data_IF_293826333826
#
_entry.id   IF_293826333826
#
_cell.length_a   1.000
_cell.length_b   1.000
_cell.length_c   1.000
_cell.angle_alpha   90.00
_cell.angle_beta   90.00
_cell.angle_gamma   90.00
#
_symmetry.space_group_name_H-M   'P 1'
#
loop_
_entity.id
_entity.type
_entity.pdbx_description
1 polymer ?
#
# COMPACT_ATOMS: atom_id res chain seq x y z
N UNK A 1 -13.25 4.34 7.38
CA UNK A 1 -13.42 5.42 6.59
C UNK A 1 -12.81 3.90 5.50
N UNK A 2 -11.85 3.67 5.52
CA UNK A 2 -10.47 2.60 5.03
C UNK A 2 -11.30 1.20 4.89
N UNK A 3 -12.13 1.06 5.67
CA UNK A 3 -13.01 -0.49 5.65
C UNK A 3 -14.22 -0.17 4.41
N UNK A 4 -14.75 0.99 4.72
CA UNK A 4 -16.06 1.05 3.68
C UNK A 4 -15.46 1.33 2.08
N UNK A 5 -14.68 2.23 2.31
CA UNK A 5 -13.79 2.35 0.64
C UNK A 5 -13.03 0.72 0.05
N UNK A 6 -12.72 0.27 0.92
CA UNK A 6 -12.04 -1.27 0.64
C UNK A 6 -13.26 -2.14 -0.01
N UNK A 7 -14.93 -2.17 0.84
CA UNK A 7 -15.75 -2.79 0.22
C UNK A 7 -16.19 -1.91 -0.84
N UNK A 8 -16.20 -0.86 -1.11
CA UNK A 8 -16.45 -0.61 -2.29
C UNK A 8 -16.05 -0.31 -3.50
N UNK A 9 -14.81 -0.47 -3.12
CA UNK A 9 -13.15 -0.97 -4.33
C UNK A 9 -13.53 -2.04 -5.01
N UNK A 10 -13.81 -3.24 -3.66
CA UNK A 10 -14.08 -4.36 -4.37
C UNK A 10 -15.62 -4.97 -5.03
N UNK A 11 -16.17 -4.15 -4.74
CA UNK A 11 -17.70 -4.45 -5.47
C UNK A 11 -17.47 -3.61 -6.46
N UNK A 12 -16.88 -2.63 -7.37
CA UNK A 12 -16.44 -2.27 -8.35
C UNK A 12 -15.70 -2.72 -9.24
N UNK A 13 -14.18 -3.60 -8.79
CA UNK A 13 -14.04 -4.19 -9.22
C UNK A 13 -14.32 -5.82 -9.71
N UNK A 14 -15.25 -6.18 -8.82
CA UNK A 14 -16.65 -7.66 -9.10
C UNK A 14 -17.02 -6.89 -10.53
N UNK A 15 -17.73 -5.61 -10.91
CA UNK A 15 -18.83 -5.11 -11.61
C UNK A 15 -17.76 -5.40 -13.14
N UNK A 16 -16.26 -5.01 -12.79
CA UNK A 16 -15.65 -4.98 -13.94
C UNK A 16 -14.47 -5.86 -14.01
N UNK A 17 -14.55 -7.19 -13.85
CA UNK A 17 -13.40 -8.33 -13.62
C UNK A 17 -12.32 -7.98 -14.68
N UNK A 18 -12.00 -7.90 -16.04
CA UNK A 18 -11.14 -7.63 -17.07
C UNK A 18 -10.59 -6.56 -16.95
N UNK A 19 -11.29 -5.35 -16.37
CA UNK A 19 -10.31 -4.12 -16.39
C UNK A 19 -9.65 -3.74 -15.24
N UNK A 20 -8.72 -3.28 -15.80
CA UNK A 20 -7.86 -2.61 -14.23
C UNK A 20 -8.47 -1.36 -13.53
N UNK A 21 -8.69 -1.46 -11.88
CA UNK A 21 -9.06 0.08 -11.48
C UNK A 21 -7.66 0.74 -10.71
N UNK A 22 -7.99 1.90 -11.06
CA UNK A 22 -7.26 3.07 -11.10
C UNK A 22 -7.69 3.89 -10.06
N UNK A 23 -7.69 4.42 -8.59
CA UNK A 23 -8.52 4.85 -7.87
C UNK A 23 -7.62 6.36 -7.98
N UNK A 24 -8.02 7.38 -7.87
CA UNK A 24 -7.82 8.58 -7.19
C UNK A 24 -7.60 9.13 -5.97
N UNK A 25 -7.43 9.09 -4.72
CA UNK A 25 -8.01 9.36 -3.53
C UNK A 25 -7.10 10.76 -2.94
N UNK A 26 -7.44 11.62 -2.07
CA UNK A 26 -6.93 12.59 -0.78
C UNK A 26 -5.69 11.72 -0.52
N UNK A 27 -5.26 12.64 0.62
CA UNK A 27 -4.26 12.35 1.20
C UNK A 27 -4.64 11.62 2.73
N UNK A 28 -6.17 11.74 2.90
CA UNK A 28 -6.90 11.06 4.28
C UNK A 28 -6.32 9.05 3.66
N UNK A 29 -6.62 8.70 2.73
CA UNK A 29 -6.09 7.64 1.83
C UNK A 29 -4.72 7.19 1.90
N UNK A 30 -3.67 8.04 2.60
CA UNK A 30 -2.35 8.00 2.05
C UNK A 30 -2.28 6.86 3.31
N UNK A 31 -3.20 5.24 3.78
CA UNK A 31 -2.76 4.73 4.81
C UNK A 31 -1.66 3.16 4.37
N UNK A 32 -0.77 3.27 4.71
CA UNK A 32 0.11 2.22 4.16
C UNK A 32 -0.67 0.45 4.60
N UNK A 33 -1.41 0.58 5.44
CA UNK A 33 -1.75 -0.64 5.89
C UNK A 33 -3.16 -0.90 4.74
N UNK A 34 -4.13 -0.44 4.53
CA UNK A 34 -5.17 -0.23 3.68
C UNK A 34 -4.66 -0.35 1.95
N UNK A 35 -3.65 0.41 1.64
CA UNK A 35 -2.96 -0.04 0.65
C UNK A 35 -2.03 -0.85 0.57
N UNK A 36 -1.69 -1.60 1.20
CA UNK A 36 -1.07 -2.90 1.35
C UNK A 36 -2.24 -3.80 1.60
N UNK A 37 -2.96 -3.37 1.92
CA UNK A 37 -4.69 -4.46 1.95
C UNK A 37 -5.09 -4.66 0.12
N UNK A 38 -5.36 -3.44 -0.81
CA UNK A 38 -5.71 -3.24 -1.93
C UNK A 38 -4.55 -3.94 -3.06
N UNK A 39 -3.49 -3.70 -2.59
CA UNK A 39 -2.45 -4.88 -3.66
C UNK A 39 -2.54 -6.54 -3.10
N UNK A 40 -3.15 -6.85 -2.41
CA UNK A 40 -3.23 -8.71 -2.74
C UNK A 40 -4.38 -9.25 -3.73
N UNK A 41 -3.52 -10.31 -4.47
CA UNK A 41 -4.63 -10.96 -5.09
C UNK A 41 -4.83 -10.26 -6.22
N UNK A 42 -5.72 -9.19 -6.38
CA UNK A 42 -6.35 -8.94 -7.48
C UNK A 42 -5.86 -7.18 -7.22
N UNK A 43 -4.85 -6.62 -7.42
CA UNK A 43 -4.15 -5.59 -7.27
C UNK A 43 -5.04 -4.68 -7.70
N UNK A 44 -5.54 -2.95 -7.01
CA UNK A 44 -6.09 -2.06 -7.32
C UNK A 44 -4.95 -0.71 -6.94
N UNK A 45 -4.90 -0.05 -8.40
CA UNK A 45 -3.78 0.96 -7.85
C UNK A 45 -4.21 1.95 -8.02
N UNK A 46 -3.67 3.06 -6.28
CA UNK A 46 -4.19 4.05 -5.78
C UNK A 46 -3.35 5.17 -5.89
N UNK A 47 -3.60 6.34 -7.09
CA UNK A 47 -2.92 7.61 -6.68
C UNK A 47 -3.41 8.59 -5.90
N UNK A 48 -2.72 8.67 -4.68
CA UNK A 48 -2.92 9.24 -3.68
C UNK A 48 -1.71 10.52 -3.72
N UNK A 49 -2.22 11.72 -2.70
CA UNK A 49 -1.39 12.80 -2.10
C UNK A 49 -0.43 12.23 -1.06
N UNK A 50 1.31 11.84 -1.55
CA UNK A 50 1.89 12.17 -0.11
C UNK A 50 1.35 12.50 1.32
N UNK A 51 1.60 11.85 2.25
CA UNK A 51 1.36 12.49 3.56
C UNK A 51 2.64 13.38 3.74
N UNK A 52 2.37 14.81 4.64
CA UNK A 52 3.59 15.68 4.94
C UNK A 52 4.43 14.75 5.89
N UNK A 53 3.60 13.96 6.64
CA UNK A 53 4.75 13.34 7.92
C UNK A 53 4.78 11.56 7.10
N UNK A 54 4.47 11.61 6.14
CA UNK A 54 5.44 10.30 5.20
C UNK A 54 6.59 10.48 5.85
N UNK A 55 7.22 9.48 6.78
CA UNK A 55 8.62 9.23 6.61
C UNK A 55 8.96 8.05 5.57
N UNK A 56 9.55 8.38 4.54
CA UNK A 56 10.06 8.23 3.12
C UNK A 56 11.32 7.20 3.75
N UNK A 57 12.13 6.07 3.20
CA UNK A 57 13.35 5.08 3.90
C UNK A 57 13.65 4.80 2.45
N UNK A 58 14.65 4.55 2.65
CA UNK A 58 15.71 3.88 1.59
C UNK A 58 15.45 2.46 1.81
N UNK A 59 15.40 0.86 1.24
CA UNK A 59 15.40 -0.04 1.61
C UNK A 59 16.24 -0.28 2.35
N UNK A 60 16.12 -1.51 3.28
CA UNK A 60 17.53 -1.72 4.19
C UNK A 60 18.31 -2.67 3.02
N UNK A 61 19.60 -2.42 3.46
CA UNK A 61 20.41 -3.28 2.90
C UNK A 61 20.26 -4.83 3.18
N UNK A 62 21.09 -5.53 2.38
CA UNK A 62 20.66 -6.96 2.04
C UNK A 62 21.60 -7.19 3.63
N UNK A 63 21.22 -8.45 4.64
CA UNK A 63 21.53 -9.15 5.60
C UNK A 63 22.94 -9.83 5.14
N UNK A 64 24.15 -9.35 6.16
CA UNK A 64 24.98 -10.34 5.87
C UNK A 64 24.83 -11.93 7.05
N UNK A 65 25.42 -13.08 6.36
CA UNK A 65 25.32 -14.18 6.56
C UNK A 65 25.83 -14.45 8.67
N UNK A 66 24.86 -14.43 9.42
CA UNK A 66 25.29 -15.03 10.76
C UNK A 66 25.33 -13.47 11.43
N UNK A 67 24.28 -12.18 10.54
CA UNK A 67 24.07 -10.96 11.77
C UNK A 67 23.34 -11.20 12.51
N UNK A 68 23.61 -10.71 13.56
CA UNK A 68 22.44 -10.87 15.16
C UNK A 68 22.17 -9.60 14.96
N UNK A 69 20.40 -9.54 16.23
CA UNK A 69 19.83 -8.66 15.96
C UNK A 69 18.43 -8.91 14.88
N UNK A 70 17.19 -8.01 15.70
CA UNK A 70 16.05 -8.02 14.60
C UNK A 70 16.52 -7.79 12.64
N UNK A 71 15.71 -8.28 11.89
CA UNK A 71 15.48 -7.34 10.80
C UNK A 71 14.92 -6.39 10.25
N UNK A 72 16.56 -5.57 9.57
CA UNK A 72 15.78 -4.27 9.73
C UNK A 72 14.78 -3.99 8.61
N UNK A 73 13.51 -3.07 8.90
CA UNK A 73 12.67 -3.10 8.29
C UNK A 73 13.02 -1.58 6.85
N UNK A 74 13.75 -0.96 7.65
CA UNK A 74 13.97 0.33 6.74
C UNK A 74 15.40 0.77 6.83
N UNK A 75 15.78 1.16 5.66
CA UNK A 75 17.29 1.75 5.38
C UNK A 75 17.23 3.11 5.94
N UNK A 76 18.37 4.11 5.55
CA UNK A 76 18.35 5.56 5.52
C UNK A 76 17.27 6.17 5.69
#
# INVERSE_FOLDING_TARGET
MTDVAYGLLRLVQRWCPERKLIVLADGGFAVQEWLARLKRRQPITVITRLRMDAALYDLPMPRTPGQMGRPRQRGQ
#
